data_IF_718819005420
#
_entry.id   IF_718819005420
#
_cell.length_a   1.000
_cell.length_b   1.000
_cell.length_c   1.000
_cell.angle_alpha   90.00
_cell.angle_beta   90.00
_cell.angle_gamma   90.00
#
_symmetry.space_group_name_H-M   'P 1'
#
loop_
_entity.id
_entity.type
_entity.pdbx_description
1 polymer ?
#
# COMPACT_ATOMS: atom_id res chain seq x y z
N UNK A 1 -1.50 24.66 16.51
CA UNK A 1 0.08 24.89 16.58
C UNK A 1 -0.01 26.20 15.03
N UNK A 2 0.54 27.11 15.60
CA UNK A 2 1.16 28.50 14.98
C UNK A 2 3.00 28.87 14.19
N UNK A 3 3.17 28.19 13.34
CA UNK A 3 4.47 28.58 13.07
C UNK A 3 4.63 29.62 12.24
N UNK A 4 5.16 30.77 12.76
CA UNK A 4 5.28 32.23 12.71
C UNK A 4 6.70 32.21 11.69
N UNK A 5 6.22 32.92 10.73
CA UNK A 5 8.02 33.43 9.58
C UNK A 5 8.61 31.94 9.72
N UNK A 6 8.33 31.19 8.68
CA UNK A 6 8.95 29.61 8.81
C UNK A 6 10.83 29.73 7.83
N UNK A 7 11.43 29.77 8.29
CA UNK A 7 12.74 30.18 6.79
C UNK A 7 13.18 28.67 6.83
N UNK A 8 12.23 28.46 5.42
CA UNK A 8 12.88 26.94 4.66
C UNK A 8 11.91 27.32 3.42
N UNK A 9 12.31 25.87 2.81
CA UNK A 9 11.44 25.98 1.04
C UNK A 9 9.76 25.65 1.36
N UNK A 10 9.42 25.64 2.49
CA UNK A 10 8.33 24.92 2.93
C UNK A 10 7.31 26.30 3.40
N UNK A 11 6.15 26.49 2.86
CA UNK A 11 4.95 27.49 3.66
C UNK A 11 4.41 26.74 3.37
N UNK A 12 3.74 25.52 3.71
CA UNK A 12 2.34 25.28 4.26
C UNK A 12 2.11 24.16 5.30
N UNK A 13 1.20 24.34 6.33
CA UNK A 13 0.97 23.97 7.75
C UNK A 13 1.49 22.41 7.14
N UNK A 14 1.15 22.16 6.15
CA UNK A 14 1.38 20.24 6.09
C UNK A 14 2.70 20.05 6.22
N UNK A 15 3.76 20.77 5.86
CA UNK A 15 4.89 20.69 5.45
C UNK A 15 5.63 20.75 6.30
N UNK A 16 5.36 21.93 7.66
CA UNK A 16 6.05 22.28 8.63
C UNK A 16 5.70 22.28 9.48
N UNK A 17 4.03 22.55 10.10
CA UNK A 17 3.65 22.25 11.36
C UNK A 17 3.35 20.62 11.98
N UNK A 18 2.85 20.02 10.29
CA UNK A 18 2.20 18.09 10.75
C UNK A 18 3.31 17.61 10.94
N UNK A 19 5.04 17.63 10.57
CA UNK A 19 5.82 16.71 11.36
C UNK A 19 6.04 17.16 12.97
N UNK A 20 6.19 18.72 12.94
CA UNK A 20 6.45 18.55 14.63
C UNK A 20 5.25 18.84 15.27
N UNK A 21 3.72 18.23 14.86
CA UNK A 21 3.23 17.81 15.64
C UNK A 21 2.73 16.51 16.35
N UNK A 22 2.91 15.60 14.97
CA UNK A 22 3.38 14.35 14.74
C UNK A 22 4.35 13.68 15.92
N UNK A 23 5.66 14.62 15.78
CA UNK A 23 6.69 14.12 17.09
C UNK A 23 6.42 14.35 18.35
N UNK A 24 5.50 15.73 18.68
CA UNK A 24 4.96 15.69 19.86
C UNK A 24 3.82 15.14 20.25
N UNK A 25 2.88 14.44 19.38
CA UNK A 25 2.30 13.61 19.58
C UNK A 25 2.71 12.42 20.12
N UNK A 26 3.54 11.84 19.34
CA UNK A 26 4.75 10.12 19.62
C UNK A 26 4.64 10.39 20.69
N UNK A 27 5.30 11.21 21.58
CA UNK A 27 5.92 11.27 22.36
C UNK A 27 4.69 11.59 23.87
N UNK A 28 3.81 12.22 23.68
CA UNK A 28 2.81 12.46 24.50
C UNK A 28 1.45 11.72 24.56
N UNK A 29 1.17 10.92 23.45
CA UNK A 29 0.71 9.88 23.45
C UNK A 29 0.12 8.78 24.73
N UNK A 30 1.75 8.28 24.34
CA UNK A 30 1.97 7.18 25.31
C UNK A 30 2.09 7.72 27.09
N UNK A 31 2.57 9.06 27.03
CA UNK A 31 2.89 9.54 28.24
C UNK A 31 1.05 9.64 29.11
N UNK A 32 0.17 9.49 28.07
CA UNK A 32 -1.24 9.81 28.49
C UNK A 32 -2.20 8.12 28.69
N UNK A 33 -1.36 7.51 28.36
CA UNK A 33 -1.82 5.69 27.89
C UNK A 33 -2.99 5.84 27.44
N UNK A 34 -2.42 6.27 26.11
CA UNK A 34 -3.47 6.35 25.02
C UNK A 34 -2.70 5.70 24.00
N UNK A 35 -2.70 4.80 24.39
CA UNK A 35 -2.26 3.60 23.57
C UNK A 35 -2.89 4.09 21.74
N UNK A 36 -1.45 3.94 21.04
CA UNK A 36 -1.86 3.99 19.69
C UNK A 36 -2.29 2.75 18.95
N UNK A 37 -3.54 2.75 18.31
CA UNK A 37 -4.44 1.93 18.35
C UNK A 37 -3.89 1.37 17.03
N UNK A 38 -3.22 0.28 17.62
CA UNK A 38 -1.94 -0.29 16.23
C UNK A 38 -3.11 -1.00 15.46
N UNK A 39 -4.44 -1.39 15.78
CA UNK A 39 -5.43 -2.20 14.98
C UNK A 39 -6.20 -1.13 13.86
N UNK A 40 -5.75 0.12 13.95
CA UNK A 40 -6.43 1.11 12.73
C UNK A 40 -5.27 1.63 11.20
N UNK A 41 -3.68 1.04 12.00
CA UNK A 41 -2.52 1.30 11.07
C UNK A 41 -2.80 -0.02 9.95
N UNK A 42 -2.87 0.40 9.09
CA UNK A 42 -2.12 -0.23 7.44
C UNK A 42 -0.81 -0.76 7.68
N UNK A 43 -0.79 -1.82 7.92
CA UNK A 43 0.68 -2.47 8.04
C UNK A 43 1.06 -2.78 6.48
N UNK A 44 2.86 -1.76 6.59
CA UNK A 44 3.11 -1.61 5.18
C UNK A 44 4.22 -2.69 5.08
N UNK A 45 5.44 -3.07 3.90
CA UNK A 45 6.41 -3.79 4.24
C UNK A 45 7.30 -3.58 2.98
N UNK A 46 8.45 -3.84 2.85
CA UNK A 46 9.21 -3.32 1.31
C UNK A 46 9.54 -5.15 1.04
N UNK A 47 9.17 -5.12 -0.13
CA UNK A 47 8.80 -6.89 -1.01
C UNK A 47 10.88 -6.94 -0.85
N UNK A 48 11.19 -8.43 -0.78
CA UNK A 48 12.42 -8.96 -0.47
C UNK A 48 12.62 -9.20 -1.85
N UNK A 49 14.35 -9.33 -2.28
CA UNK A 49 14.48 -10.41 -3.47
C UNK A 49 14.08 -11.95 -3.30
N UNK A 50 13.36 -12.47 -3.86
CA UNK A 50 13.20 -13.43 -4.05
C UNK A 50 13.85 -14.94 -4.91
N UNK A 51 14.41 -14.12 -6.35
CA UNK A 51 15.29 -14.55 -7.03
C UNK A 51 15.85 -15.50 -7.06
N UNK A 52 16.23 -16.40 -7.53
CA UNK A 52 17.29 -17.32 -6.88
C UNK A 52 16.93 -18.78 -5.98
N UNK A 53 15.64 -18.26 -5.18
CA UNK A 53 15.59 -18.90 -4.12
C UNK A 53 14.30 -19.80 -4.99
N UNK A 54 14.34 -21.37 -4.00
CA UNK A 54 13.38 -22.68 -3.88
C UNK A 54 12.18 -21.90 -3.97
N UNK A 55 10.65 -22.29 -4.63
CA UNK A 55 9.28 -21.80 -4.91
C UNK A 55 8.98 -21.88 -3.46
N UNK A 56 9.44 -23.35 -2.82
CA UNK A 56 8.82 -23.65 -1.33
C UNK A 56 8.57 -22.57 -0.29
N UNK A 57 10.72 -22.44 -0.71
CA UNK A 57 10.98 -21.43 0.77
C UNK A 57 10.28 -19.73 0.70
N UNK A 58 10.30 -19.58 -1.05
CA UNK A 58 9.91 -18.11 -1.11
C UNK A 58 8.80 -18.39 -0.52
N UNK A 59 7.78 -19.11 -0.99
CA UNK A 59 6.13 -19.03 -0.39
C UNK A 59 6.03 -18.86 0.93
N UNK A 60 6.71 -19.68 1.52
CA UNK A 60 6.66 -20.20 3.01
C UNK A 60 7.19 -18.56 3.62
N UNK A 61 7.87 -18.12 2.97
CA UNK A 61 8.87 -16.98 3.83
C UNK A 61 7.35 -15.63 3.30
N UNK A 62 6.80 -15.72 2.27
CA UNK A 62 5.66 -14.61 2.01
C UNK A 62 5.03 -15.17 2.98
N UNK A 63 4.20 -16.53 3.44
CA UNK A 63 3.37 -16.32 4.40
C UNK A 63 3.66 -16.12 5.76
N UNK A 64 4.31 -16.13 5.99
CA UNK A 64 5.29 -15.51 7.52
C UNK A 64 5.72 -14.75 7.55
N UNK A 65 5.74 -13.69 6.39
CA UNK A 65 5.70 -11.83 6.65
C UNK A 65 4.72 -11.18 7.74
N UNK A 66 5.28 -10.69 8.57
CA UNK A 66 4.50 -9.88 9.69
C UNK A 66 2.86 -9.76 9.53
N UNK A 67 2.24 -9.74 8.29
CA UNK A 67 1.24 -9.32 7.42
C UNK A 67 0.61 -10.65 7.68
N UNK A 68 -0.11 -11.74 7.73
CA UNK A 68 -0.68 -12.95 7.27
C UNK A 68 -2.03 -12.59 6.23
N UNK A 69 -1.97 -11.65 5.54
CA UNK A 69 -2.84 -10.97 4.62
C UNK A 69 -2.20 -10.79 3.45
N UNK A 70 -1.00 -11.35 3.25
CA UNK A 70 -0.21 -11.31 1.95
C UNK A 70 -0.61 -12.25 1.16
N UNK A 71 -0.71 -12.27 0.25
CA UNK A 71 -1.55 -13.27 -0.75
C UNK A 71 -0.34 -13.86 -1.73
N UNK A 72 0.50 -15.14 -1.64
CA UNK A 72 1.41 -15.66 -2.82
C UNK A 72 0.58 -16.47 -4.04
N UNK A 73 0.90 -16.04 -5.11
CA UNK A 73 0.68 -16.70 -6.47
C UNK A 73 1.82 -17.02 -6.78
N UNK A 74 1.73 -18.36 -7.28
CA UNK A 74 2.77 -19.28 -8.08
C UNK A 74 2.70 -19.56 -9.94
N UNK A 75 3.61 -19.00 -10.67
CA UNK A 75 3.10 -19.09 -12.16
C UNK A 75 4.26 -19.75 -12.35
N UNK A 76 4.14 -20.67 -13.31
CA UNK A 76 4.95 -21.61 -14.23
C UNK A 76 4.83 -22.93 -13.02
N UNK A 77 5.96 -24.54 -13.52
CA UNK A 77 5.86 -25.46 -12.99
C UNK A 77 7.72 -25.50 -12.50
N UNK A 78 8.43 -24.42 -12.56
CA UNK A 78 9.89 -25.15 -12.24
C UNK A 78 9.96 -24.53 -10.47
N UNK A 79 11.03 -24.82 -9.87
CA UNK A 79 11.57 -25.39 -8.42
C UNK A 79 12.04 -24.14 -8.01
N UNK A 80 12.18 -23.42 -8.85
CA UNK A 80 13.14 -21.93 -8.65
C UNK A 80 12.38 -20.37 -9.17
N UNK A 81 12.14 -19.73 -8.40
CA UNK A 81 11.58 -18.33 -8.66
C UNK A 81 12.77 -17.77 -9.52
N UNK A 82 12.86 -17.08 -11.11
CA UNK A 82 13.21 -16.63 -11.62
C UNK A 82 13.19 -14.88 -12.09
N UNK A 83 11.51 -14.68 -11.53
CA UNK A 83 10.95 -13.20 -11.67
C UNK A 83 9.73 -12.43 -10.28
N UNK A 84 9.76 -11.64 -10.44
CA UNK A 84 8.53 -11.60 -9.15
C UNK A 84 8.12 -10.35 -9.56
N UNK A 85 6.45 -10.15 -8.59
CA UNK A 85 6.04 -8.84 -9.08
C UNK A 85 5.53 -8.78 -7.55
N UNK A 86 5.20 -7.89 -6.71
CA UNK A 86 6.16 -6.46 -7.66
C UNK A 86 7.51 -6.91 -7.18
N UNK A 87 8.50 -5.58 -8.08
CA UNK A 87 9.92 -5.94 -7.73
C UNK A 87 10.07 -5.42 -6.40
N UNK A 88 11.55 -5.69 -6.33
CA UNK A 88 12.17 -5.59 -5.33
C UNK A 88 12.02 -4.32 -4.93
N UNK A 89 12.26 -4.00 -3.29
CA UNK A 89 11.93 -2.41 -2.79
C UNK A 89 10.70 -1.83 -3.29
N UNK A 90 9.46 -2.30 -3.85
CA UNK A 90 8.13 -2.02 -3.51
C UNK A 90 7.77 -2.06 -2.23
N UNK A 91 6.80 -1.09 -1.73
CA UNK A 91 6.44 -1.05 -1.06
C UNK A 91 5.04 -1.68 -1.09
N UNK A 92 4.30 -2.46 0.04
CA UNK A 92 2.88 -3.26 0.23
C UNK A 92 1.98 -3.24 0.91
N UNK A 93 0.78 -3.25 1.17
CA UNK A 93 0.31 -3.39 2.21
C UNK A 93 -0.54 -4.48 2.44
N UNK A 94 -1.39 -4.07 3.24
CA UNK A 94 -1.97 -5.26 3.77
C UNK A 94 -3.43 -5.30 2.68
N UNK A 95 -3.09 -6.94 2.51
CA UNK A 95 -4.38 -7.48 1.58
C UNK A 95 -3.43 -7.66 -0.23
N UNK A 96 -2.62 -7.34 0.52
CA UNK A 96 -1.69 -7.29 -1.07
C UNK A 96 -1.43 -8.73 -1.58
N UNK A 97 -0.52 -8.65 -3.08
CA UNK A 97 -0.34 -10.18 -3.19
C UNK A 97 1.18 -9.89 -3.92
N UNK A 98 1.97 -11.08 -4.07
CA UNK A 98 3.14 -11.36 -4.29
C UNK A 98 2.89 -12.20 -5.38
N UNK A 99 3.48 -11.81 -6.66
CA UNK A 99 3.48 -13.57 -7.70
C UNK A 99 4.92 -13.42 -7.69
N UNK A 100 5.35 -14.97 -8.02
CA UNK A 100 6.62 -15.64 -8.25
C UNK A 100 6.25 -16.03 -9.66
N UNK A 101 7.45 -16.35 -10.44
CA UNK A 101 7.46 -16.41 -12.01
C UNK A 101 8.86 -17.27 -11.60
N UNK A 102 8.78 -18.73 -12.28
CA UNK A 102 9.25 -19.85 -12.13
C UNK A 102 9.60 -20.50 -13.46
N UNK A 103 8.74 -19.25 -14.59
CA UNK A 103 9.64 -20.36 -16.36
C UNK A 103 9.63 -18.41 -16.87
N UNK A 104 10.30 -18.48 -17.50
CA UNK A 104 10.62 -17.47 -18.42
C UNK A 104 9.56 -17.18 -19.02
N UNK A 105 8.60 -18.06 -19.79
CA UNK A 105 7.31 -17.67 -20.53
C UNK A 105 6.31 -17.80 -19.64
N UNK A 106 6.37 -17.81 -18.11
CA UNK A 106 4.91 -17.71 -17.40
C UNK A 106 4.42 -16.20 -17.78
N UNK A 107 3.14 -16.44 -17.81
CA UNK A 107 2.42 -15.44 -18.67
C UNK A 107 1.85 -14.13 -17.69
N UNK A 108 2.74 -12.90 -17.96
CA UNK A 108 2.67 -12.14 -17.43
C UNK A 108 1.22 -11.31 -17.75
N UNK A 109 0.05 -11.64 -16.63
CA UNK A 109 -1.11 -11.08 -17.07
C UNK A 109 -0.91 -9.27 -16.91
N UNK A 110 -2.14 -8.57 -17.48
CA UNK A 110 -2.31 -7.03 -16.76
C UNK A 110 -3.71 -6.95 -16.91
N UNK A 111 -3.71 -5.78 -16.38
CA UNK A 111 -5.08 -5.55 -16.41
C UNK A 111 -5.36 -3.77 -16.67
N UNK A 112 -6.50 -3.31 -17.08
CA UNK A 112 -6.65 -2.27 -17.34
C UNK A 112 -6.78 -1.24 -16.16
N UNK A 113 -6.71 -0.43 -15.47
CA UNK A 113 -6.43 0.23 -14.18
C UNK A 113 -7.29 1.25 -14.82
N UNK A 114 -8.31 1.08 -13.31
CA UNK A 114 -9.70 1.80 -13.11
C UNK A 114 -9.56 3.32 -12.90
N UNK A 115 -10.55 3.85 -12.55
CA UNK A 115 -10.21 5.40 -12.15
C UNK A 115 -10.81 5.19 -10.43
N UNK A 116 -10.18 5.62 -10.00
CA UNK A 116 -10.22 5.75 -8.22
C UNK A 116 -10.90 6.73 -7.85
N UNK A 117 -10.90 8.18 -8.69
CA UNK A 117 -11.36 9.08 -8.27
C UNK A 117 -13.24 8.55 -7.74
N UNK A 118 -13.35 9.54 -6.28
CA UNK A 118 -14.33 9.55 -5.60
C UNK A 118 -15.08 8.22 -5.22
N UNK A 119 -13.89 7.09 -5.53
CA UNK A 119 -14.12 5.72 -4.93
C UNK A 119 -14.23 6.32 -3.49
N UNK A 120 -14.54 4.99 -2.46
CA UNK A 120 -13.93 4.97 -1.33
C UNK A 120 -12.57 4.05 -1.13
N UNK A 121 -12.03 3.96 0.12
CA UNK A 121 -10.94 3.09 0.39
C UNK A 121 -11.27 1.45 0.11
N UNK A 122 -12.55 1.25 0.68
CA UNK A 122 -13.17 0.14 0.73
C UNK A 122 -13.23 -0.57 -0.59
N UNK A 123 -13.60 0.11 -1.60
CA UNK A 123 -14.07 0.24 -2.86
C UNK A 123 -12.94 -0.51 -3.86
N UNK A 124 -11.78 0.48 -3.13
CA UNK A 124 -10.79 0.44 -4.13
C UNK A 124 -9.51 -0.65 -3.99
N UNK A 125 -9.84 -0.96 -2.52
CA UNK A 125 -9.24 -2.42 -1.68
C UNK A 125 -10.22 -3.54 -2.52
N UNK A 126 -11.17 -3.57 -2.83
CA UNK A 126 -11.58 -4.49 -3.12
C UNK A 126 -11.57 -4.96 -4.70
N UNK A 127 -11.55 -3.59 -5.37
CA UNK A 127 -11.14 -4.12 -6.63
C UNK A 127 -9.60 -3.79 -6.91
N UNK A 128 -8.78 -3.79 -6.29
CA UNK A 128 -7.60 -4.11 -6.28
C UNK A 128 -7.14 -5.36 -6.58
N UNK A 129 -7.39 -5.69 -5.12
CA UNK A 129 -7.47 -7.99 -4.72
C UNK A 129 -7.78 -8.50 -5.27
N UNK A 130 -9.19 -7.70 -6.35
CA UNK A 130 -10.15 -8.89 -7.04
C UNK A 130 -9.24 -9.29 -8.39
N UNK A 131 -8.20 -8.19 -8.98
CA UNK A 131 -7.55 -7.51 -10.34
C UNK A 131 -6.00 -7.78 -9.80
N UNK A 132 -5.74 -8.72 -8.62
CA UNK A 132 -4.29 -9.00 -8.28
C UNK A 132 -3.34 -7.69 -8.39
N UNK A 133 -3.84 -6.13 -7.90
CA UNK A 133 -3.28 -5.38 -7.98
C UNK A 133 -3.00 -4.87 -6.56
N UNK A 134 -1.67 -4.59 -5.70
CA UNK A 134 -1.16 -3.72 -4.56
C UNK A 134 -1.71 -2.54 -4.58
N UNK A 135 -2.58 -2.35 -3.76
CA UNK A 135 -2.99 -1.03 -2.94
C UNK A 135 -2.05 -0.78 -1.98
N UNK A 136 -1.40 0.78 -2.35
CA UNK A 136 -0.91 1.57 -1.34
C UNK A 136 -1.94 2.96 -1.25
N UNK A 137 -2.20 2.91 -0.20
CA UNK A 137 -3.15 3.86 0.49
C UNK A 137 -1.95 4.99 1.22
N UNK A 138 -1.92 5.87 0.54
CA UNK A 138 -1.68 7.62 1.19
C UNK A 138 -2.83 8.33 2.02
N UNK A 139 -2.27 9.57 2.61
CA UNK A 139 -3.25 10.32 3.41
C UNK A 139 -4.29 10.61 4.43
N UNK A 140 -4.90 10.70 4.22
CA UNK A 140 -5.92 10.66 5.36
C UNK A 140 -7.16 9.75 5.10
N UNK A 141 -7.04 8.39 6.03
CA UNK A 141 -7.97 7.26 5.56
C UNK A 141 -8.37 6.92 6.80
N UNK A 142 -9.64 5.79 7.49
CA UNK A 142 -9.79 5.50 8.91
C UNK A 142 -10.08 4.21 8.55
N UNK A 143 -10.21 3.20 9.45
CA UNK A 143 -10.23 1.83 9.23
C UNK A 143 -11.55 1.03 8.96
N UNK A 144 -12.49 1.84 8.83
CA UNK A 144 -14.14 1.97 8.36
C UNK A 144 -13.63 2.02 7.10
N UNK A 145 -12.90 3.19 6.18
CA UNK A 145 -12.85 3.73 5.18
C UNK A 145 -14.34 3.77 4.44
N UNK A 146 -14.92 4.58 4.97
CA UNK A 146 -16.39 4.74 4.93
C UNK A 146 -16.54 5.80 3.73
N UNK A 147 -16.09 6.96 5.10
CA UNK A 147 -15.81 8.04 4.71
C UNK A 147 -14.65 8.70 3.96
N UNK A 148 -13.58 8.05 3.85
CA UNK A 148 -12.40 8.12 2.95
C UNK A 148 -12.84 8.19 1.32
N UNK A 149 -12.34 9.24 0.41
CA UNK A 149 -12.68 9.32 -0.63
C UNK A 149 -11.36 9.43 -1.70
N UNK A 150 -11.37 9.23 -1.97
CA UNK A 150 -9.96 8.80 -3.59
C UNK A 150 -9.73 10.10 -4.18
N UNK A 151 -8.48 10.80 -4.22
CA UNK A 151 -8.66 12.06 -5.46
C UNK A 151 -7.60 12.23 -6.19
N UNK A 152 -6.73 11.25 -6.02
CA UNK A 152 -5.16 10.98 -7.14
C UNK A 152 -4.68 8.88 -6.96
N UNK A 153 -3.97 8.99 -8.20
CA UNK A 153 -3.79 7.43 -8.38
C UNK A 153 -2.43 8.13 -9.00
N UNK A 154 -1.52 6.58 -8.36
CA UNK A 154 -0.28 6.99 -9.51
C UNK A 154 0.05 6.35 -10.82
N UNK A 155 -0.92 5.71 -11.27
CA UNK A 155 -1.31 4.98 -12.25
C UNK A 155 -2.92 5.18 -13.17
N UNK A 156 -2.68 6.17 -14.14
CA UNK A 156 -3.61 6.39 -15.17
C UNK A 156 -4.79 5.47 -15.34
N UNK A 157 -6.16 5.82 -15.36
CA UNK A 157 -7.45 5.25 -15.59
C UNK A 157 -7.37 4.54 -17.06
N UNK A 158 -7.60 3.86 -17.40
CA UNK A 158 -7.35 2.91 -18.83
C UNK A 158 -6.11 2.46 -19.29
N UNK A 159 -4.54 3.38 -18.15
CA UNK A 159 -3.28 2.49 -18.67
C UNK A 159 -3.80 0.54 -18.13
N UNK A 160 -2.34 -0.05 -18.71
CA UNK A 160 -2.30 -1.44 -18.16
C UNK A 160 -1.38 -1.70 -17.80
N UNK A 161 -1.43 -2.43 -16.26
CA UNK A 161 -0.41 -2.24 -15.17
C UNK A 161 -0.84 -4.28 -15.40
N UNK A 162 0.91 -4.73 -14.95
CA UNK A 162 1.12 -5.98 -14.90
C UNK A 162 0.31 -6.25 -13.25
N UNK A 163 -0.08 -7.76 -13.20
CA UNK A 163 -0.54 -8.39 -12.16
C UNK A 163 0.34 -8.20 -11.06
N UNK A 164 -0.02 -7.83 -10.02
CA UNK A 164 1.32 -7.68 -9.12
C UNK A 164 2.12 -6.48 -8.90
N UNK A 165 1.61 -5.37 -9.85
CA UNK A 165 2.24 -4.03 -9.49
C UNK A 165 1.20 -3.28 -8.43
N UNK A 166 2.03 -2.23 -7.98
CA UNK A 166 1.56 -1.60 -7.03
C UNK A 166 1.16 -0.08 -7.46
N UNK A 167 -0.57 0.48 -7.09
CA UNK A 167 -0.65 1.93 -7.48
C UNK A 167 -1.07 2.22 -5.88
N UNK A 168 -0.39 3.56 -6.14
CA UNK A 168 -0.38 4.45 -4.73
C UNK A 168 -1.65 5.68 -5.10
N UNK A 169 -2.67 5.24 -4.38
CA UNK A 169 -3.90 6.31 -4.52
C UNK A 169 -4.29 6.77 -2.74
N UNK A 170 -4.00 8.32 -3.28
CA UNK A 170 -4.62 9.42 -2.16
C UNK A 170 -5.56 9.37 -1.68
N UNK A 171 -6.18 9.30 -0.49
CA UNK A 171 -7.59 9.52 0.23
C UNK A 171 -7.39 10.19 0.99
N UNK A 172 -8.33 11.37 0.79
CA UNK A 172 -9.50 12.75 2.02
C UNK A 172 -10.61 12.23 2.84
N UNK A 173 -10.21 12.66 3.83
CA UNK A 173 -11.74 12.41 4.63
C UNK A 173 -12.19 13.37 3.89
N UNK A 174 -13.78 12.97 3.87
CA UNK A 174 -15.02 13.64 3.26
C UNK A 174 -15.90 13.30 4.17
N UNK A 175 -16.72 14.97 5.23
CA UNK A 175 -17.93 14.50 5.96
C UNK A 175 -19.01 14.95 5.33
N UNK A 176 -19.96 13.90 4.88
CA UNK A 176 -21.51 14.06 4.74
C UNK A 176 -21.62 15.35 5.23
N UNK A 177 -21.64 16.53 4.19
CA UNK A 177 -22.31 17.41 5.06
C UNK A 177 -24.13 17.41 4.84
N UNK A 178 -24.77 16.83 5.95
CA UNK A 178 -26.26 16.10 5.87
C UNK A 178 -27.13 18.30 5.73
#
# INVERSE_FOLDING_TARGET
MIVDEPTGQYYYGSQVAAPIIGNILSEVLPYLDIAMNDENVVKSFTVPDYRGTPVDQASYAIKNLKSNTIRCIVRGNGDTVIDQMPRVGTTVQDGGVIILYTEENASKSTVEMRNFNGMSAKEALAWCERNNINLVMEGIFNKEFENCRAVSQSVEAGKKAEQGSAVTVSFIYKEEIQ
#
